data_IF_436789445428
#
_entry.id   IF_436789445428
#
_cell.length_a   1.000
_cell.length_b   1.000
_cell.length_c   1.000
_cell.angle_alpha   90.00
_cell.angle_beta   90.00
_cell.angle_gamma   90.00
#
_symmetry.space_group_name_H-M   'P 1'
#
loop_
_entity.id
_entity.type
_entity.pdbx_description
1 polymer ?
#
# COMPACT_ATOMS: atom_id res chain seq x y z
N UNK A 1 -21.94 35.23 -1.72
CA UNK A 1 -22.80 34.88 -0.52
C UNK A 1 -22.97 33.46 -0.31
N UNK A 2 -22.68 32.62 0.21
CA UNK A 2 -22.78 31.43 0.63
C UNK A 2 -21.98 30.32 1.46
N UNK A 3 -20.70 30.86 1.64
CA UNK A 3 -19.42 30.37 2.39
C UNK A 3 -20.05 30.11 3.78
N UNK A 4 -20.70 31.01 4.25
CA UNK A 4 -20.94 30.51 6.30
C UNK A 4 -21.49 29.72 6.39
N UNK A 5 -22.64 29.24 5.73
CA UNK A 5 -23.43 28.48 6.47
C UNK A 5 -23.00 27.13 5.62
N UNK A 6 -22.54 26.89 5.00
CA UNK A 6 -21.24 25.82 4.45
C UNK A 6 -20.48 25.00 6.01
N UNK A 7 -19.62 26.18 5.81
CA UNK A 7 -18.73 25.71 6.91
C UNK A 7 -19.05 25.53 8.26
N UNK A 8 -20.23 26.37 9.04
CA UNK A 8 -21.45 25.85 10.49
C UNK A 8 -21.71 24.71 10.14
N UNK A 9 -21.88 23.97 8.95
CA UNK A 9 -22.78 22.75 8.72
C UNK A 9 -21.63 22.10 8.91
N UNK A 10 -20.23 21.88 8.40
CA UNK A 10 -19.32 21.36 8.53
C UNK A 10 -18.53 20.76 10.10
N UNK A 11 -18.35 22.26 10.54
CA UNK A 11 -18.35 22.07 12.12
C UNK A 11 -19.13 21.24 12.97
N UNK A 12 -20.51 21.45 12.49
CA UNK A 12 -21.59 20.76 13.34
C UNK A 12 -21.35 19.14 12.71
N UNK A 13 -20.90 18.78 11.97
CA UNK A 13 -21.08 17.19 11.54
C UNK A 13 -19.84 16.58 12.03
N UNK A 14 -19.01 17.46 11.65
CA UNK A 14 -17.14 17.13 12.75
C UNK A 14 -17.85 16.86 14.49
N UNK A 15 -17.91 17.84 14.77
CA UNK A 15 -18.74 17.80 16.24
C UNK A 15 -19.34 16.50 16.46
N UNK A 16 -20.32 15.98 15.75
CA UNK A 16 -20.94 15.10 15.87
C UNK A 16 -20.08 13.29 15.39
N UNK A 17 -19.29 13.61 14.39
CA UNK A 17 -18.60 12.77 14.68
C UNK A 17 -17.18 12.64 15.83
N UNK A 18 -16.85 13.75 16.08
CA UNK A 18 -15.95 13.06 17.28
C UNK A 18 -16.32 12.75 18.64
N UNK A 19 -17.75 13.59 18.54
CA UNK A 19 -18.70 12.94 19.86
C UNK A 19 -18.74 11.37 20.15
N UNK A 20 -19.20 10.87 18.73
CA UNK A 20 -19.18 9.50 18.66
C UNK A 20 -17.88 8.59 18.41
N UNK A 21 -17.25 9.38 17.84
CA UNK A 21 -15.76 8.72 18.65
C UNK A 21 -15.75 8.49 19.95
N UNK A 22 -15.42 9.66 20.21
CA UNK A 22 -15.09 9.57 22.07
C UNK A 22 -15.75 8.99 22.45
N UNK A 23 -17.03 8.12 22.57
CA UNK A 23 -18.16 7.67 22.53
C UNK A 23 -17.20 6.13 22.77
N UNK A 24 -16.87 5.80 21.82
CA UNK A 24 -16.33 4.60 21.41
C UNK A 24 -14.74 4.56 21.95
N UNK A 25 -13.94 5.48 22.05
CA UNK A 25 -12.89 5.66 22.77
C UNK A 25 -12.41 4.80 24.09
N UNK A 26 -10.96 4.40 24.15
CA UNK A 26 -10.63 3.49 24.92
C UNK A 26 -11.34 2.05 25.21
N UNK A 27 -12.25 2.18 23.67
CA UNK A 27 -12.61 -0.03 23.68
C UNK A 27 -11.60 -0.18 22.92
N UNK A 28 -10.96 -1.39 23.40
CA UNK A 28 -10.11 -2.50 22.59
C UNK A 28 -10.64 -3.26 20.90
N UNK A 29 -10.47 -3.19 20.22
CA UNK A 29 -10.67 -3.64 19.18
C UNK A 29 -9.82 -4.79 18.41
N UNK A 30 -10.53 -5.95 17.92
CA UNK A 30 -9.52 -7.07 17.56
C UNK A 30 -10.07 -6.91 15.92
N UNK A 31 -8.75 -6.69 15.21
CA UNK A 31 -8.47 -6.75 13.63
C UNK A 31 -7.74 -8.52 13.80
N UNK A 32 -8.12 -9.65 13.25
CA UNK A 32 -7.46 -10.80 13.10
C UNK A 32 -6.06 -10.83 14.09
N UNK A 33 -5.05 -10.83 14.28
CA UNK A 33 -4.23 -11.28 15.00
C UNK A 33 -3.85 -9.95 16.15
N UNK A 34 -4.14 -8.65 15.48
CA UNK A 34 -3.84 -7.37 15.98
C UNK A 34 -4.95 -6.71 16.56
N UNK A 35 -4.61 -6.16 18.08
CA UNK A 35 -5.26 -5.19 18.83
C UNK A 35 -5.17 -4.08 18.91
N UNK A 36 -5.94 -2.78 18.81
CA UNK A 36 -5.39 -1.96 18.78
C UNK A 36 -7.01 -0.74 19.56
N UNK A 37 -6.46 0.01 20.36
CA UNK A 37 -7.46 0.65 21.20
C UNK A 37 -7.68 2.23 20.53
N UNK A 38 -8.99 2.24 20.63
CA UNK A 38 -9.48 3.69 19.73
C UNK A 38 -9.17 4.85 20.76
N UNK A 39 -8.32 5.65 19.78
CA UNK A 39 -7.97 6.91 20.52
C UNK A 39 -8.82 8.01 20.87
N UNK A 40 -8.65 8.87 21.75
CA UNK A 40 -9.63 10.30 21.86
C UNK A 40 -8.91 11.22 21.29
N UNK A 41 -9.81 11.85 20.26
CA UNK A 41 -9.65 12.49 19.68
C UNK A 41 -9.74 13.69 20.36
N UNK A 42 -8.84 14.84 20.53
CA UNK A 42 -9.12 15.62 22.14
C UNK A 42 -8.71 16.96 21.17
N UNK A 43 -7.68 17.76 19.92
CA UNK A 43 -7.59 18.51 19.27
C UNK A 43 -8.00 18.41 17.96
N UNK A 44 -8.65 19.60 17.27
CA UNK A 44 -8.97 19.51 15.57
C UNK A 44 -7.97 19.61 15.14
N UNK A 45 -6.99 20.09 15.69
CA UNK A 45 -5.86 20.66 14.48
C UNK A 45 -5.03 19.30 15.11
N UNK A 46 -4.84 18.18 15.32
CA UNK A 46 -4.10 17.51 15.82
C UNK A 46 -4.30 16.01 15.00
N UNK A 47 -5.87 16.31 14.58
CA UNK A 47 -6.23 15.07 13.76
C UNK A 47 -6.38 14.72 12.60
N UNK A 48 -4.90 13.81 12.07
CA UNK A 48 -4.42 13.36 11.09
C UNK A 48 -5.73 12.67 10.12
N UNK A 49 -5.89 13.47 8.59
CA UNK A 49 -7.08 12.70 8.35
C UNK A 49 -7.25 11.76 7.60
N UNK A 50 -5.87 10.78 8.08
CA UNK A 50 -6.02 9.26 8.36
C UNK A 50 -7.00 8.47 9.19
N UNK A 51 -7.04 9.46 10.49
CA UNK A 51 -8.38 9.00 11.73
C UNK A 51 -9.71 8.78 10.62
N UNK A 52 -10.03 9.73 9.49
CA UNK A 52 -11.64 9.84 9.14
C UNK A 52 -11.91 9.30 8.30
N UNK A 53 -10.66 8.53 7.03
CA UNK A 53 -10.26 7.63 6.10
C UNK A 53 -10.12 6.46 6.05
N UNK A 54 -11.70 5.62 5.65
CA UNK A 54 -11.07 3.79 5.57
C UNK A 54 -9.81 4.11 4.81
N UNK A 55 -8.77 3.39 5.19
CA UNK A 55 -7.62 2.78 4.53
C UNK A 55 -7.09 1.59 5.25
N UNK A 56 -6.07 0.64 4.91
CA UNK A 56 -5.68 -0.78 4.96
C UNK A 56 -4.49 -0.26 5.93
N UNK A 57 -4.04 0.97 6.58
CA UNK A 57 -3.09 1.06 7.28
C UNK A 57 -3.89 0.81 9.21
N UNK A 58 -2.59 0.89 9.80
CA UNK A 58 -3.35 1.13 11.11
C UNK A 58 -4.56 1.90 11.91
N UNK A 59 -4.07 3.20 12.11
CA UNK A 59 -5.42 4.17 11.61
C UNK A 59 -6.47 4.41 11.07
N UNK A 60 -6.18 4.09 9.78
CA UNK A 60 -7.68 4.26 8.63
C UNK A 60 -8.72 2.99 8.91
N UNK A 61 -7.54 1.83 9.87
CA UNK A 61 -9.07 0.71 10.20
C UNK A 61 -9.73 0.80 11.29
N UNK A 62 -8.85 1.92 12.25
CA UNK A 62 -10.13 2.49 13.66
C UNK A 62 -11.58 2.96 12.88
N UNK A 63 -11.45 3.73 12.06
CA UNK A 63 -12.80 4.37 11.81
C UNK A 63 -13.93 3.41 11.12
N UNK A 64 -12.88 2.35 10.51
CA UNK A 64 -13.42 0.54 9.72
C UNK A 64 -14.06 0.03 11.02
N UNK A 65 -13.47 0.12 11.94
CA UNK A 65 -13.77 -1.15 12.86
C UNK A 65 -15.13 0.10 13.91
N UNK A 66 -14.76 1.31 13.68
CA UNK A 66 -15.89 2.25 14.60
C UNK A 66 -17.27 1.78 13.52
N UNK A 67 -17.41 2.30 12.39
CA UNK A 67 -18.69 1.48 11.54
C UNK A 67 -19.43 0.26 11.89
N UNK A 68 -18.33 -0.82 11.70
CA UNK A 68 -19.05 -2.14 12.15
C UNK A 68 -19.12 -2.52 13.83
N UNK A 69 -18.35 -1.66 14.81
CA UNK A 69 -19.41 -1.76 15.93
C UNK A 69 -20.93 -0.61 16.33
N UNK A 70 -21.04 -0.07 14.93
CA UNK A 70 -22.27 0.94 15.03
C UNK A 70 -23.00 -0.60 14.76
N UNK A 71 -22.68 -0.56 13.57
CA UNK A 71 -23.56 -1.77 12.62
C UNK A 71 -23.97 -3.00 13.36
N UNK A 72 -22.89 -4.22 14.22
CA UNK A 72 -23.35 -4.69 15.26
C UNK A 72 -24.41 -4.04 16.18
N UNK A 73 -24.16 -3.27 16.71
CA UNK A 73 -25.42 -2.45 17.59
C UNK A 73 -26.18 -2.44 17.05
N UNK A 74 -26.66 -1.92 16.10
CA UNK A 74 -27.67 -1.77 15.28
C UNK A 74 -28.43 -2.97 14.60
N UNK A 75 -27.80 -3.99 14.13
CA UNK A 75 -28.47 -5.28 14.35
C UNK A 75 -28.76 -6.13 15.45
N UNK A 76 -27.99 -6.01 16.27
CA UNK A 76 -28.52 -6.79 17.42
C UNK A 76 -29.64 -5.83 17.56
N UNK A 77 -30.21 -4.58 18.41
CA UNK A 77 -31.02 -4.13 18.91
C UNK A 77 -32.68 -4.33 17.70
N UNK A 78 -32.23 -4.49 16.59
CA UNK A 78 -33.20 -5.28 15.80
C UNK A 78 -33.44 -6.60 15.58
N UNK A 79 -32.64 -7.46 15.76
CA UNK A 79 -32.76 -8.37 16.33
C UNK A 79 -33.38 -9.09 17.88
N UNK A 80 -33.06 -8.65 18.86
CA UNK A 80 -33.55 -8.40 19.82
C UNK A 80 -35.04 -8.26 19.83
N UNK A 81 -35.89 -6.80 19.48
CA UNK A 81 -36.77 -6.93 19.22
C UNK A 81 -37.82 -7.56 18.07
N UNK A 82 -37.19 -7.98 17.27
CA UNK A 82 -37.40 -9.42 16.30
C UNK A 82 -37.77 -10.66 17.02
N UNK A 83 -37.31 -11.05 17.74
CA UNK A 83 -36.87 -12.34 18.32
C UNK A 83 -38.38 -12.22 19.50
N UNK A 84 -38.23 -10.99 19.87
CA UNK A 84 -39.68 -10.48 21.39
C UNK A 84 -41.20 -10.48 20.40
N UNK A 85 -40.73 -9.62 19.40
CA UNK A 85 -42.15 -9.96 18.85
C UNK A 85 -42.64 -11.26 18.36
N UNK A 86 -41.82 -11.91 17.69
CA UNK A 86 -42.08 -13.42 17.33
C UNK A 86 -42.28 -14.30 18.30
N UNK A 87 -42.56 -14.25 19.44
CA UNK A 87 -42.26 -14.51 20.73
C UNK A 87 -43.62 -14.38 21.20
N UNK A 88 -44.06 -13.15 21.15
CA UNK A 88 -45.41 -12.40 21.97
C UNK A 88 -46.52 -13.19 20.94
N UNK A 89 -46.28 -13.31 19.13
CA UNK A 89 -47.15 -13.41 18.36
C UNK A 89 -47.23 -15.30 18.36
N UNK A 90 -46.31 -16.34 19.00
CA UNK A 90 -46.64 -17.52 18.95
C UNK A 90 -47.38 -17.63 20.67
N UNK A 91 -47.21 -16.94 21.14
CA UNK A 91 -48.59 -17.00 22.80
C UNK A 91 -50.02 -16.83 22.52
N UNK A 92 -50.35 -15.60 21.40
CA UNK A 92 -51.55 -15.92 21.08
C UNK A 92 -52.52 -16.07 20.19
N UNK A 93 -51.71 -17.11 18.91
CA UNK A 93 -52.21 -18.06 18.28
C UNK A 93 -51.88 -19.63 18.70
N UNK A 94 -53.24 -19.74 19.60
CA UNK A 94 -53.42 -21.03 19.89
C UNK A 94 -54.63 -21.72 18.93
N UNK A 95 -55.03 -21.58 17.80
CA UNK A 95 -55.66 -22.23 16.88
C UNK A 95 -55.92 -21.97 15.77
N UNK A 96 -55.21 -23.18 14.91
CA UNK A 96 -55.03 -23.51 13.69
C UNK A 96 -54.88 -22.56 13.02
N UNK A 97 -53.85 -22.99 11.92
CA UNK A 97 -53.11 -23.28 10.61
C UNK A 97 -51.97 -23.35 10.19
N UNK A 98 -51.99 -24.61 9.62
CA UNK A 98 -50.77 -25.41 8.85
C UNK A 98 -50.15 -23.99 8.34
N UNK A 99 -49.32 -23.60 8.42
CA UNK A 99 -48.04 -22.78 7.45
C UNK A 99 -46.65 -23.15 7.45
N UNK A 100 -46.55 -23.35 6.22
CA UNK A 100 -44.86 -23.56 6.03
C UNK A 100 -44.06 -22.68 6.28
N UNK A 101 -42.65 -23.36 7.12
CA UNK A 101 -41.39 -23.12 6.94
C UNK A 101 -40.99 -21.46 6.57
N UNK A 102 -41.22 -20.82 7.54
CA UNK A 102 -40.34 -19.21 7.34
C UNK A 102 -39.36 -19.29 8.29
N UNK A 103 -38.74 -20.19 8.30
CA UNK A 103 -37.24 -20.46 7.89
C UNK A 103 -36.81 -18.82 7.52
N UNK A 104 -37.30 -17.38 7.24
CA UNK A 104 -37.09 -16.47 6.57
C UNK A 104 -35.92 -15.95 7.31
N UNK A 105 -34.82 -16.42 7.15
CA UNK A 105 -33.52 -16.01 7.56
C UNK A 105 -33.39 -14.55 6.92
N UNK A 106 -33.51 -13.46 7.99
CA UNK A 106 -33.86 -12.15 7.81
C UNK A 106 -32.49 -11.74 7.08
N UNK A 107 -32.99 -11.64 5.68
CA UNK A 107 -31.12 -11.27 4.43
C UNK A 107 -31.30 -9.95 5.08
N UNK A 108 -29.80 -9.34 5.80
CA UNK A 108 -28.88 -8.45 6.29
C UNK A 108 -28.78 -7.91 4.60
N UNK A 109 -29.67 -6.43 4.37
CA UNK A 109 -29.59 -5.51 2.79
C UNK A 109 -28.18 -5.32 2.82
N UNK A 110 -27.15 -5.70 1.97
CA UNK A 110 -25.92 -4.96 1.52
C UNK A 110 -25.96 -3.67 1.29
N UNK A 111 -25.90 -2.52 1.55
CA UNK A 111 -25.77 -1.05 1.22
C UNK A 111 -24.37 -0.52 1.15
N UNK A 112 -24.27 0.34 0.65
CA UNK A 112 -22.99 1.00 0.63
C UNK A 112 -22.74 2.22 1.52
N UNK A 113 -21.75 2.11 2.35
CA UNK A 113 -21.71 3.79 3.26
C UNK A 113 -22.18 4.92 2.95
N UNK A 114 -22.31 5.38 1.38
CA UNK A 114 -22.58 6.44 1.21
C UNK A 114 -24.01 6.73 0.73
N UNK A 115 -24.48 5.01 0.80
CA UNK A 115 -26.02 5.02 0.22
C UNK A 115 -26.81 4.93 1.54
N UNK A 116 -26.30 4.98 2.91
CA UNK A 116 -27.47 4.99 3.98
C UNK A 116 -27.68 5.73 4.30
N UNK A 117 -29.25 6.04 4.69
CA UNK A 117 -29.97 7.47 4.72
C UNK A 117 -30.29 6.98 6.42
N UNK A 118 -30.89 8.23 7.10
CA UNK A 118 -31.60 8.21 8.20
C UNK A 118 -33.10 6.78 8.34
N UNK A 119 -33.53 6.86 7.31
CA UNK A 119 -34.69 6.05 7.56
C UNK A 119 -34.03 4.60 7.06
N UNK A 120 -32.69 3.82 6.86
CA UNK A 120 -32.31 2.99 7.23
C UNK A 120 -31.34 2.42 8.41
N UNK A 121 -31.70 3.63 9.16
CA UNK A 121 -30.76 3.18 10.64
C UNK A 121 -32.14 3.83 12.05
N UNK A 122 -31.55 3.10 13.23
CA UNK A 122 -32.41 3.09 14.04
C UNK A 122 -32.07 4.31 14.60
N UNK A 123 -32.44 5.53 14.48
CA UNK A 123 -32.23 7.00 15.12
C UNK A 123 -33.25 7.44 16.56
N UNK A 124 -32.63 7.13 17.84
CA UNK A 124 -33.86 7.68 18.42
C UNK A 124 -32.74 8.54 19.60
N UNK A 125 -33.69 9.67 19.89
CA UNK A 125 -32.86 10.58 20.71
C UNK A 125 -33.57 10.65 22.08
N UNK A 126 -33.05 11.17 23.26
CA UNK A 126 -33.47 11.37 24.58
C UNK A 126 -34.51 11.95 24.73
N UNK A 127 -34.71 13.23 23.91
CA UNK A 127 -35.49 13.99 24.07
C UNK A 127 -37.36 13.74 23.64
N UNK A 128 -36.77 12.75 22.20
CA UNK A 128 -37.67 12.13 21.63
C UNK A 128 -38.65 11.36 22.33
N UNK A 129 -37.60 9.99 23.03
CA UNK A 129 -38.02 9.26 24.23
C UNK A 129 -38.40 9.43 25.37
N UNK A 130 -38.24 10.96 25.67
CA UNK A 130 -38.92 11.62 27.11
C UNK A 130 -40.27 12.15 27.04
N UNK A 131 -40.70 12.47 25.55
CA UNK A 131 -41.85 13.13 24.89
C UNK A 131 -42.90 11.96 24.63
N UNK A 132 -42.23 10.65 24.39
CA UNK A 132 -43.40 9.86 24.45
C UNK A 132 -43.48 9.58 25.75
N UNK A 133 -42.66 9.03 26.65
CA UNK A 133 -43.21 8.55 28.53
C UNK A 133 -43.95 9.69 28.73
N UNK A 134 -44.05 11.51 28.43
CA UNK A 134 -44.35 11.65 29.00
C UNK A 134 -46.33 11.81 28.04
N UNK A 135 -46.76 11.60 26.91
CA UNK A 135 -47.88 11.38 26.34
C UNK A 135 -48.08 10.43 26.74
N UNK A 136 -47.49 9.39 26.96
CA UNK A 136 -48.50 8.06 27.91
C UNK A 136 -47.98 7.68 29.46
N UNK A 137 -47.54 9.38 30.11
CA UNK A 137 -47.73 8.96 32.00
C UNK A 137 -49.19 9.63 32.08
N UNK A 138 -50.17 8.51 32.42
CA UNK A 138 -51.77 8.88 32.64
C UNK A 138 -51.91 8.93 33.97
N UNK A 139 -52.50 10.62 34.50
CA UNK A 139 -52.51 10.68 35.71
C UNK A 139 -53.72 10.05 36.33
N UNK A 140 -53.70 8.67 37.41
CA UNK A 140 -54.51 8.18 37.54
C UNK A 140 -55.50 8.44 38.84
N UNK A 141 -56.62 9.13 38.64
CA UNK A 141 -57.40 9.59 39.59
C UNK A 141 -58.46 8.29 40.09
N UNK A 142 -58.80 7.66 41.37
CA UNK A 142 -59.56 6.89 41.84
C UNK A 142 -60.46 7.77 42.01
N UNK A 143 -61.68 7.64 42.09
CA UNK A 143 -63.23 8.59 42.65
C UNK A 143 -63.17 8.09 44.24
N UNK A 144 -63.42 9.50 44.53
CA UNK A 144 -63.49 9.95 46.08
C UNK A 144 -61.89 9.84 46.78
N UNK A 145 -61.01 10.45 46.12
CA UNK A 145 -59.68 10.27 46.49
C UNK A 145 -58.94 11.77 46.06
N UNK A 146 -59.30 12.94 46.15
CA UNK A 146 -58.56 14.35 45.97
C UNK A 146 -57.02 14.77 46.65
N UNK A 147 -57.20 14.00 47.68
CA UNK A 147 -56.07 14.64 48.30
C UNK A 147 -54.78 13.87 48.66
N UNK A 148 -55.11 12.26 47.93
CA UNK A 148 -53.86 11.41 47.83
C UNK A 148 -52.87 11.53 46.77
N UNK A 149 -51.84 11.89 46.54
CA UNK A 149 -50.41 12.00 45.72
C UNK A 149 -51.10 12.00 44.30
N UNK A 150 -51.06 12.18 43.34
CA UNK A 150 -51.27 11.82 41.93
C UNK A 150 -50.30 10.39 41.22
N UNK A 151 -51.02 9.38 41.54
CA UNK A 151 -50.26 8.07 41.26
C UNK A 151 -50.02 8.07 39.33
N UNK A 152 -49.33 8.34 38.82
CA UNK A 152 -48.95 8.49 37.48
C UNK A 152 -48.89 6.99 36.98
N UNK A 153 -49.87 6.82 36.20
CA UNK A 153 -49.42 4.74 35.81
C UNK A 153 -48.83 5.34 34.23
N UNK A 154 -47.66 4.21 34.15
CA UNK A 154 -47.00 4.50 33.01
C UNK A 154 -47.75 3.62 32.00
N UNK A 155 -48.39 3.83 30.81
CA UNK A 155 -48.32 2.38 29.84
C UNK A 155 -46.95 1.96 29.43
N UNK A 156 -46.85 1.09 29.63
CA UNK A 156 -45.41 0.64 29.30
C UNK A 156 -45.75 -0.12 27.85
N UNK A 157 -46.64 -0.51 27.56
CA UNK A 157 -46.96 -0.94 25.91
C UNK A 157 -47.20 -0.23 24.76
N UNK A 158 -47.96 0.99 25.30
CA UNK A 158 -47.90 2.11 24.81
C UNK A 158 -46.90 2.71 24.07
N UNK A 159 -45.64 3.13 25.22
CA UNK A 159 -44.69 3.53 24.47
C UNK A 159 -43.61 2.72 24.20
N UNK A 160 -43.88 1.19 24.55
CA UNK A 160 -43.11 0.56 23.42
C UNK A 160 -43.59 0.43 22.28
N UNK A 161 -44.80 0.19 21.75
CA UNK A 161 -45.58 -0.32 20.52
C UNK A 161 -45.37 1.13 19.58
N UNK A 162 -45.58 2.83 20.42
CA UNK A 162 -44.97 4.05 19.53
C UNK A 162 -43.77 4.30 19.11
N UNK A 163 -42.81 3.54 20.13
CA UNK A 163 -41.38 3.61 19.71
C UNK A 163 -40.76 2.58 18.45
N UNK A 164 -41.50 1.49 18.82
CA UNK A 164 -41.58 0.09 17.40
C UNK A 164 -42.06 0.83 16.53
N UNK A 165 -43.10 1.40 16.32
CA UNK A 165 -43.61 1.78 15.27
C UNK A 165 -43.03 3.43 14.67
N UNK A 166 -42.67 4.01 15.16
CA UNK A 166 -41.65 5.20 14.37
C UNK A 166 -40.49 5.24 14.55
N UNK A 167 -39.32 4.31 15.40
CA UNK A 167 -38.48 4.16 14.76
C UNK A 167 -37.43 3.26 14.56
N UNK A 168 -38.15 1.87 14.49
CA UNK A 168 -37.81 0.12 14.64
C UNK A 168 -38.57 -0.33 12.79
N UNK A 169 -40.18 0.24 13.01
CA UNK A 169 -40.90 -0.22 11.46
C UNK A 169 -40.32 0.23 10.20
N UNK A 170 -40.27 -1.10 9.62
CA UNK A 170 -39.16 -1.24 8.41
C UNK A 170 -37.83 -0.99 8.10
N UNK A 171 -37.42 -0.92 9.36
CA UNK A 171 -35.90 -0.61 9.45
C UNK A 171 -35.85 -2.50 9.25
N UNK A 172 -34.23 -2.58 9.09
CA UNK A 172 -33.92 -4.04 8.32
C UNK A 172 -32.25 -4.04 8.71
N UNK A 173 -31.75 -5.44 9.07
CA UNK A 173 -30.38 -5.64 9.28
C UNK A 173 -29.85 -4.79 8.18
N UNK A 174 -28.32 -4.74 8.75
CA UNK A 174 -27.71 -3.84 7.53
C UNK A 174 -26.18 -4.84 7.67
N UNK A 175 -25.93 -4.62 5.85
CA UNK A 175 -24.44 -5.52 6.10
C UNK A 175 -23.22 -4.06 4.97
N UNK A 176 -22.94 -3.08 5.81
CA UNK A 176 -21.84 -1.81 5.30
C UNK A 176 -21.40 -2.48 4.85
N UNK A 177 -21.06 -2.20 3.15
CA UNK A 177 -19.63 -1.98 2.35
C UNK A 177 -19.36 -0.69 2.52
N UNK A 178 -17.62 -0.91 3.53
CA UNK A 178 -17.15 0.46 3.20
C UNK A 178 -16.12 0.36 2.41
N UNK A 179 -16.13 1.44 1.62
CA UNK A 179 -15.01 1.81 0.71
C UNK A 179 -13.72 2.42 1.05
N UNK A 180 -13.19 1.47 0.81
CA UNK A 180 -10.90 1.70 1.15
C UNK A 180 -10.94 3.23 0.01
N UNK A 181 -9.99 3.90 0.53
CA UNK A 181 -9.45 5.14 0.43
C UNK A 181 -8.31 4.72 0.38
N UNK A 182 -7.75 5.80 -1.03
CA UNK A 182 -6.39 4.96 -1.62
C UNK A 182 -5.42 6.62 -1.94
N UNK A 183 -4.82 6.97 -1.06
CA UNK A 183 -4.17 8.35 -1.36
C UNK A 183 -3.14 8.13 -2.47
N UNK A 184 -3.14 9.08 -3.63
CA UNK A 184 -1.94 8.97 -4.83
C UNK A 184 -0.35 8.82 -4.45
N UNK A 185 0.14 9.10 -3.35
CA UNK A 185 1.41 8.94 -2.62
C UNK A 185 1.93 7.39 -2.15
N UNK A 186 0.53 6.49 -2.45
CA UNK A 186 0.34 5.26 -1.94
C UNK A 186 0.67 4.58 -2.85
N UNK A 187 0.74 4.86 -4.19
CA UNK A 187 0.79 4.17 -5.46
C UNK A 187 2.45 4.38 -5.94
N UNK A 188 2.93 5.41 -5.58
CA UNK A 188 4.42 4.95 -6.16
C UNK A 188 5.22 3.77 -6.08
N UNK A 189 5.49 3.08 -7.28
CA UNK A 189 5.78 2.18 -7.12
C UNK A 189 7.27 1.44 -6.57
N UNK A 190 7.75 2.93 -6.06
CA UNK A 190 8.57 2.04 -4.59
C UNK A 190 7.68 1.50 -3.45
N UNK A 191 6.74 2.41 -3.08
CA UNK A 191 6.32 1.29 -2.28
C UNK A 191 5.21 0.62 -2.90
N UNK A 192 5.00 0.34 -3.93
CA UNK A 192 4.40 -1.02 -4.43
C UNK A 192 5.21 -2.14 -4.25
N UNK A 193 6.63 -1.67 -4.58
CA UNK A 193 7.86 -2.60 -4.13
C UNK A 193 7.90 -3.35 -2.97
N UNK A 194 7.70 -2.37 -1.67
CA UNK A 194 8.07 -2.20 -0.20
C UNK A 194 6.76 -3.01 0.40
N UNK A 195 5.36 -2.68 -0.23
CA UNK A 195 4.40 -3.25 0.65
C UNK A 195 4.59 -5.32 -0.23
N UNK A 196 4.90 -5.01 -1.49
CA UNK A 196 5.37 -6.66 -1.76
C UNK A 196 6.21 -7.38 -1.00
N UNK A 197 7.41 -7.09 -0.64
CA UNK A 197 8.40 -7.14 0.00
C UNK A 197 8.16 -7.74 1.57
N UNK A 198 7.53 -6.81 2.62
CA UNK A 198 7.26 -6.69 3.41
C UNK A 198 6.60 -7.59 3.67
N UNK A 199 5.60 -8.39 2.95
CA UNK A 199 4.76 -9.32 3.41
C UNK A 199 5.07 -10.45 2.54
N UNK A 200 6.66 -10.56 1.74
CA UNK A 200 7.10 -11.44 1.20
C UNK A 200 8.81 -11.30 1.11
N UNK A 201 9.25 -11.49 2.73
CA UNK A 201 10.12 -11.26 3.14
C UNK A 201 12.07 -12.01 2.03
N UNK A 202 11.05 -13.06 1.24
CA UNK A 202 12.02 -13.79 0.75
C UNK A 202 12.45 -13.14 -0.62
N UNK A 203 11.41 -12.26 -1.33
CA UNK A 203 11.65 -12.08 -2.63
C UNK A 203 12.63 -10.31 -2.28
N UNK A 204 12.74 -10.19 -1.21
CA UNK A 204 13.86 -9.25 -1.01
C UNK A 204 15.19 -9.94 -1.62
N UNK A 205 15.19 -11.10 -0.99
CA UNK A 205 16.74 -11.82 -1.25
C UNK A 205 17.09 -12.41 -2.85
N UNK A 206 15.99 -12.81 -3.55
CA UNK A 206 16.02 -13.40 -4.67
C UNK A 206 16.69 -13.09 -5.69
N UNK A 207 18.21 -12.91 -6.18
CA UNK A 207 19.02 -12.30 -7.15
C UNK A 207 17.98 -13.05 -8.19
N UNK A 208 18.46 -12.22 -9.27
CA UNK A 208 18.21 -12.71 -10.96
C UNK A 208 20.10 -13.30 -11.33
N UNK A 209 19.82 -14.31 -11.87
CA UNK A 209 21.02 -14.59 -12.33
C UNK A 209 21.64 -13.77 -13.53
N UNK A 210 22.77 -13.38 -13.48
CA UNK A 210 23.78 -12.45 -14.41
C UNK A 210 23.82 -12.93 -15.95
N UNK A 211 23.63 -14.13 -16.00
CA UNK A 211 23.81 -14.37 -17.79
C UNK A 211 22.08 -14.19 -17.82
N UNK A 212 21.33 -14.78 -17.10
CA UNK A 212 19.42 -14.58 -17.92
C UNK A 212 19.58 -13.00 -17.33
N UNK A 213 19.93 -12.09 -16.43
CA UNK A 213 19.70 -10.68 -17.05
C UNK A 213 20.31 -10.36 -18.09
N UNK A 214 21.49 -10.57 -18.66
CA UNK A 214 22.00 -10.15 -19.43
C UNK A 214 21.76 -10.56 -20.46
N UNK A 215 21.29 -11.96 -20.92
CA UNK A 215 20.21 -12.51 -22.36
C UNK A 215 18.29 -11.61 -22.59
N UNK A 216 18.07 -11.13 -21.14
CA UNK A 216 17.15 -10.93 -21.13
C UNK A 216 17.08 -9.20 -21.39
N UNK A 217 18.07 -8.20 -21.10
CA UNK A 217 18.16 -6.81 -21.16
C UNK A 217 18.76 -7.04 -23.05
N UNK A 218 19.75 -8.22 -23.43
CA UNK A 218 20.25 -8.24 -24.91
C UNK A 218 18.55 -8.56 -25.84
N UNK A 219 17.81 -9.02 -25.28
CA UNK A 219 16.69 -9.32 -26.36
C UNK A 219 15.88 -7.94 -26.48
N UNK A 220 15.84 -6.65 -25.75
CA UNK A 220 15.13 -5.56 -25.47
C UNK A 220 16.05 -5.30 -26.71
N UNK A 221 16.04 -4.90 -28.43
CA UNK A 221 16.34 -4.31 -28.63
C UNK A 221 16.47 -2.91 -28.92
N UNK A 222 15.78 -2.10 -28.51
CA UNK A 222 15.08 -1.05 -28.54
C UNK A 222 14.92 -0.21 -27.17
N UNK A 223 15.43 1.28 -27.39
CA UNK A 223 14.68 2.09 -25.59
C UNK A 223 13.12 1.66 -25.35
N UNK A 224 12.40 1.84 -26.85
CA UNK A 224 11.28 2.24 -26.29
C UNK A 224 10.60 0.37 -25.82
N UNK A 225 11.46 -0.46 -26.36
CA UNK A 225 11.02 -1.35 -25.30
C UNK A 225 11.27 -1.76 -24.33
N UNK A 226 12.81 -1.42 -23.78
CA UNK A 226 12.83 -1.02 -22.50
C UNK A 226 12.01 -0.21 -21.71
N UNK A 227 11.70 0.90 -21.89
CA UNK A 227 10.49 1.72 -21.25
C UNK A 227 9.24 1.13 -21.01
N UNK A 228 8.64 0.49 -22.69
CA UNK A 228 7.51 -0.65 -22.80
C UNK A 228 6.98 -1.45 -21.45
N UNK A 229 8.83 -2.30 -21.37
CA UNK A 229 8.47 -3.59 -20.22
C UNK A 229 8.96 -2.62 -18.86
N UNK A 230 9.44 -1.96 -19.03
CA UNK A 230 8.99 -0.96 -17.49
C UNK A 230 7.78 -0.83 -17.20
N UNK A 231 7.12 -0.31 -17.92
CA UNK A 231 5.54 0.23 -18.10
C UNK A 231 4.71 -1.52 -17.73
N UNK A 232 4.54 -1.93 -18.33
CA UNK A 232 3.95 -3.66 -17.75
C UNK A 232 4.62 -3.94 -16.33
N UNK A 233 5.71 -3.81 -16.14
CA UNK A 233 6.40 -4.26 -14.94
C UNK A 233 5.90 -3.24 -13.74
N UNK A 234 5.88 -2.18 -14.11
CA UNK A 234 5.00 -1.36 -12.99
C UNK A 234 3.44 -1.56 -12.79
N UNK A 235 2.57 -1.85 -14.13
CA UNK A 235 1.63 -2.54 -13.84
C UNK A 235 1.07 -3.25 -13.09
N UNK A 236 1.75 -3.80 -13.39
CA UNK A 236 2.01 -5.75 -12.59
C UNK A 236 2.18 -5.79 -10.93
N UNK A 237 3.35 -4.61 -10.53
CA UNK A 237 3.50 -4.84 -9.31
C UNK A 237 2.50 -3.79 -8.94
N UNK A 238 1.82 -2.77 -9.43
CA UNK A 238 0.75 -2.39 -8.74
C UNK A 238 -0.42 -3.10 -8.66
N UNK A 239 -1.03 -3.79 -9.42
CA UNK A 239 -1.80 -5.24 -9.41
C UNK A 239 -1.60 -6.00 -8.34
N UNK A 240 -0.35 -6.79 -8.36
CA UNK A 240 -0.14 -7.20 -6.98
C UNK A 240 0.02 -6.80 -5.84
N UNK A 241 0.22 -5.91 -5.37
CA UNK A 241 0.32 -4.89 -4.35
C UNK A 241 -0.81 -4.47 -3.63
N UNK A 242 -1.88 -4.03 -4.90
CA UNK A 242 -3.16 -3.81 -4.50
C UNK A 242 -3.84 -5.40 -3.56
N UNK A 243 -3.60 -6.31 -4.50
CA UNK A 243 -4.17 -8.10 -4.30
C UNK A 243 -3.62 -9.01 -3.75
N UNK A 244 -2.69 -7.62 -2.70
CA UNK A 244 -1.38 -9.14 -2.08
C UNK A 244 -1.81 -9.75 -0.52
N UNK A 245 -3.11 -9.87 0.46
CA UNK A 245 -4.27 -10.02 0.54
C UNK A 245 -4.51 -11.69 0.21
N UNK A 246 -4.60 -11.56 -1.32
CA UNK A 246 -5.61 -12.12 -1.96
C UNK A 246 -4.87 -13.19 -2.99
N UNK A 247 -3.68 -12.57 -3.28
CA UNK A 247 -1.96 -13.07 -3.57
C UNK A 247 -1.51 -13.97 -2.77
N UNK A 248 -2.04 -15.13 -2.37
CA UNK A 248 -0.60 -15.80 -1.32
C UNK A 248 0.45 -16.44 -2.17
N UNK A 249 1.40 -15.16 -2.19
CA UNK A 249 2.96 -15.53 -3.14
C UNK A 249 3.41 -16.57 -2.27
N UNK A 250 3.33 -16.92 -1.02
CA UNK A 250 3.71 -18.17 -0.40
C UNK A 250 3.14 -18.74 0.36
N UNK A 251 1.94 -19.70 0.18
CA UNK A 251 1.53 -20.71 0.84
C UNK A 251 2.61 -21.77 1.18
N UNK A 252 2.71 -21.66 1.65
CA UNK A 252 3.89 -23.23 2.66
C UNK A 252 2.73 -24.20 3.11
N UNK A 253 1.40 -23.93 3.63
CA UNK A 253 0.65 -24.90 4.42
C UNK A 253 -0.61 -25.65 3.33
N UNK A 254 -0.63 -26.80 3.22
CA UNK A 254 -1.40 -27.62 2.76
C UNK A 254 -2.25 -27.68 3.93
N UNK A 255 -3.52 -27.06 3.71
CA UNK A 255 -4.77 -27.79 3.99
C UNK A 255 -5.96 -26.65 4.40
N UNK A 256 -7.36 -26.88 3.55
CA UNK A 256 -8.53 -26.54 3.83
C UNK A 256 -8.73 -24.73 3.21
N UNK A 257 -9.21 -24.89 2.30
CA UNK A 257 -10.96 -24.06 1.95
C UNK A 257 -11.26 -24.31 0.68
N UNK A 258 -11.80 -25.30 0.43
CA UNK A 258 -13.14 -25.73 -0.89
C UNK A 258 -14.22 -24.29 -0.78
N UNK A 259 -14.86 -24.38 -2.40
CA UNK A 259 -15.98 -23.90 -2.36
C UNK A 259 -15.86 -22.10 -2.60
N UNK A 260 -15.54 -21.03 -3.56
CA UNK A 260 -15.33 -20.38 -4.37
C UNK A 260 -15.30 -20.79 -5.76
N UNK A 261 -15.71 -20.88 -6.73
CA UNK A 261 -14.86 -20.92 -8.17
C UNK A 261 -14.51 -19.90 -8.67
N UNK A 262 -13.59 -19.02 -8.16
CA UNK A 262 -13.20 -17.69 -8.91
C UNK A 262 -12.19 -17.57 -8.55
N UNK A 263 -12.09 -17.89 -6.81
CA UNK A 263 -10.75 -17.06 -6.16
C UNK A 263 -9.82 -18.09 -5.65
N UNK A 264 -10.23 -19.57 -6.36
CA UNK A 264 -9.31 -20.42 -6.26
C UNK A 264 -7.78 -20.49 -7.44
N UNK A 265 -7.41 -19.50 -8.23
CA UNK A 265 -6.71 -19.82 -9.18
C UNK A 265 -5.55 -18.89 -9.20
N UNK A 266 -5.43 -18.25 -7.93
CA UNK A 266 -4.30 -17.80 -7.63
C UNK A 266 -3.19 -17.67 -6.48
N UNK A 267 -3.24 -19.15 -6.54
CA UNK A 267 -2.55 -19.50 -5.38
C UNK A 267 -0.74 -19.88 -5.27
N UNK A 268 -1.11 -19.94 -6.40
CA UNK A 268 0.61 -20.17 -6.95
C UNK A 268 1.89 -19.54 -7.29
N UNK A 269 2.25 -18.29 -7.17
CA UNK A 269 2.80 -17.87 -8.08
C UNK A 269 4.58 -17.54 -8.54
N UNK A 270 5.14 -17.85 -7.16
CA UNK A 270 6.51 -17.94 -7.05
C UNK A 270 7.02 -18.30 -8.10
N UNK A 271 7.04 -19.41 -8.16
CA UNK A 271 7.90 -20.10 -9.32
C UNK A 271 7.14 -20.55 -10.59
N UNK A 272 6.46 -20.08 -11.05
CA UNK A 272 5.36 -19.75 -12.11
C UNK A 272 6.09 -18.57 -13.17
N UNK A 273 6.12 -18.89 -14.33
CA UNK A 273 6.78 -18.19 -15.55
C UNK A 273 6.20 -16.63 -15.78
N UNK A 274 6.79 -15.65 -15.58
CA UNK A 274 6.20 -13.98 -15.70
C UNK A 274 5.46 -13.66 -16.57
N UNK A 275 5.26 -14.45 -17.37
CA UNK A 275 4.38 -14.44 -18.64
C UNK A 275 2.94 -15.00 -18.22
N UNK A 276 2.97 -16.14 -17.81
CA UNK A 276 1.91 -17.00 -17.20
C UNK A 276 0.97 -15.61 -16.53
N UNK A 277 1.63 -15.19 -15.89
CA UNK A 277 1.43 -13.92 -15.03
C UNK A 277 0.34 -13.00 -15.89
N UNK A 278 0.93 -12.46 -16.60
CA UNK A 278 0.78 -11.80 -17.72
C UNK A 278 -0.58 -12.23 -18.38
N UNK A 279 -0.38 -13.50 -19.09
CA UNK A 279 -1.87 -13.71 -20.14
C UNK A 279 -2.75 -13.90 -18.72
N UNK A 280 -2.73 -14.57 -17.79
CA UNK A 280 -3.76 -14.28 -17.00
C UNK A 280 -4.50 -12.98 -16.53
N UNK A 281 -3.31 -11.95 -16.39
CA UNK A 281 -3.90 -10.33 -16.35
C UNK A 281 -4.38 -10.28 -17.96
N UNK A 282 -4.29 -11.22 -19.13
CA UNK A 282 -4.90 -10.55 -19.78
C UNK A 282 -4.33 -9.45 -21.08
N UNK A 283 -2.86 -9.21 -20.37
CA UNK A 283 -1.89 -8.28 -21.57
C UNK A 283 -2.13 -9.38 -22.52
N UNK A 284 -1.84 -8.31 -23.76
CA UNK A 284 -1.68 -8.59 -25.39
C UNK A 284 -0.34 -9.57 -25.37
N UNK A 285 -0.35 -10.41 -26.45
CA UNK A 285 0.55 -11.18 -27.61
C UNK A 285 2.04 -10.57 -27.37
N UNK A 286 1.71 -8.84 -27.64
CA UNK A 286 3.18 -8.27 -27.60
C UNK A 286 3.48 -7.95 -26.78
N UNK A 287 3.01 -7.59 -25.84
CA UNK A 287 3.27 -7.03 -24.66
C UNK A 287 4.26 -8.33 -23.58
N UNK A 288 3.16 -9.44 -24.28
CA UNK A 288 3.94 -10.61 -23.27
C UNK A 288 5.50 -11.22 -23.90
N UNK A 289 5.29 -11.46 -25.11
CA UNK A 289 6.51 -11.63 -25.88
C UNK A 289 8.01 -10.32 -25.87
N UNK A 290 7.86 -9.35 -24.76
CA UNK A 290 8.78 -8.56 -24.35
C UNK A 290 9.25 -9.69 -23.26
N UNK A 291 8.89 -10.74 -22.09
CA UNK A 291 9.20 -11.21 -21.86
C UNK A 291 9.64 -12.60 -21.99
N UNK A 292 10.08 -13.02 -22.97
CA UNK A 292 9.76 -14.06 -23.58
C UNK A 292 11.58 -14.14 -24.26
N UNK A 293 12.50 -15.54 -23.89
CA UNK A 293 13.58 -14.93 -24.00
C UNK A 293 13.72 -16.08 -24.77
N UNK A 294 14.30 -15.83 -26.16
CA UNK A 294 14.44 -17.57 -27.09
C UNK A 294 16.19 -17.67 -27.19
N UNK A 295 16.05 -18.97 -26.03
CA UNK A 295 17.70 -18.82 -26.35
C UNK A 295 17.68 -20.37 -27.46
N UNK A 296 19.01 -20.01 -28.14
CA UNK A 296 19.51 -21.47 -28.93
C UNK A 296 19.67 -22.07 -28.22
N UNK A 297 19.59 -23.50 -28.06
CA UNK A 297 19.73 -24.47 -26.84
C UNK A 297 19.82 -24.74 -25.53
N UNK A 298 18.71 -26.11 -25.55
CA UNK A 298 18.17 -26.70 -24.30
C UNK A 298 18.34 -26.09 -22.77
N UNK A 299 18.69 -25.08 -22.45
CA UNK A 299 18.14 -24.36 -21.20
C UNK A 299 17.51 -23.59 -21.60
N UNK A 300 15.58 -23.71 -21.11
CA UNK A 300 14.52 -22.84 -21.00
C UNK A 300 14.72 -22.10 -19.88
N UNK A 301 15.65 -20.65 -20.07
CA UNK A 301 15.83 -19.78 -19.01
C UNK A 301 14.66 -18.98 -18.82
N UNK A 302 13.95 -18.61 -17.58
CA UNK A 302 12.55 -18.12 -17.62
C UNK A 302 12.91 -17.08 -16.51
N UNK A 303 12.12 -15.66 -16.64
CA UNK A 303 11.75 -14.79 -15.55
C UNK A 303 10.76 -15.41 -15.00
N UNK A 304 11.08 -15.41 -13.77
CA UNK A 304 9.63 -15.77 -12.63
C UNK A 304 9.40 -15.11 -12.00
N UNK A 305 7.73 -14.99 -11.40
CA UNK A 305 7.40 -14.19 -10.62
C UNK A 305 7.99 -13.22 -9.29
N UNK A 306 8.93 -14.59 -9.10
CA UNK A 306 9.74 -14.22 -7.44
C UNK A 306 10.70 -12.69 -8.32
N UNK A 307 11.04 -13.06 -9.44
CA UNK A 307 11.91 -11.96 -9.72
C UNK A 307 11.47 -10.40 -10.30
N UNK A 308 10.49 -10.19 -10.20
CA UNK A 308 9.58 -9.44 -10.18
C UNK A 308 10.34 -7.52 -9.82
N UNK A 309 10.65 -8.27 -8.24
CA UNK A 309 10.81 -6.92 -7.65
C UNK A 309 11.98 -6.64 -8.22
N UNK A 310 12.80 -7.19 -7.78
CA UNK A 310 14.66 -7.13 -8.35
C UNK A 310 14.80 -6.74 -10.01
N UNK A 311 13.75 -7.34 -10.95
CA UNK A 311 13.94 -7.09 -12.08
C UNK A 311 13.72 -5.48 -12.29
N UNK A 312 12.51 -5.11 -11.56
CA UNK A 312 11.88 -3.63 -11.69
C UNK A 312 13.18 -2.69 -11.55
N UNK A 313 13.67 -3.11 -10.09
CA UNK A 313 15.18 -2.36 -9.96
C UNK A 313 16.30 -2.03 -10.74
N UNK A 314 16.54 -3.46 -11.11
CA UNK A 314 17.68 -3.37 -12.37
C UNK A 314 17.00 -2.42 -13.89
N UNK A 315 15.89 -2.90 -14.23
CA UNK A 315 15.16 -2.12 -15.83
C UNK A 315 14.81 -1.04 -15.15
N UNK A 316 14.76 -0.06 -13.98
CA UNK A 316 14.48 1.28 -13.61
C UNK A 316 15.66 1.87 -13.60
N UNK A 317 16.92 1.07 -12.98
CA UNK A 317 17.99 1.70 -13.08
C UNK A 317 18.65 1.32 -14.72
N UNK A 318 18.42 0.26 -15.20
CA UNK A 318 19.08 0.60 -16.68
C UNK A 318 18.52 1.79 -17.48
N UNK A 319 16.92 1.61 -17.56
CA UNK A 319 16.52 2.74 -18.40
C UNK A 319 16.75 4.19 -17.65
N UNK A 320 16.87 4.32 -16.09
CA UNK A 320 17.79 5.55 -15.84
C UNK A 320 18.74 5.50 -16.43
N UNK A 321 19.75 4.66 -16.35
CA UNK A 321 21.41 4.73 -17.22
C UNK A 321 21.39 5.37 -18.41
N UNK A 322 20.09 4.78 -19.50
CA UNK A 322 20.30 4.88 -20.85
C UNK A 322 19.82 6.77 -21.07
N UNK A 323 18.89 6.99 -19.96
CA UNK A 323 18.21 8.46 -20.11
C UNK A 323 19.54 9.75 -19.22
N UNK A 324 20.06 8.60 -18.64
CA UNK A 324 21.23 10.14 -17.84
C UNK A 324 22.35 9.88 -18.95
N UNK A 325 22.63 11.24 -19.22
CA UNK A 325 23.90 11.18 -20.36
C UNK A 325 25.34 10.46 -19.59
N UNK A 326 25.56 9.35 -20.70
CA UNK A 326 27.38 8.75 -20.04
C UNK A 326 28.21 9.71 -19.35
N UNK A 327 28.46 11.05 -20.15
CA UNK A 327 29.18 11.70 -19.88
C UNK A 327 28.90 11.96 -18.20
N UNK A 328 28.08 11.98 -17.65
CA UNK A 328 27.98 11.94 -16.40
C UNK A 328 27.88 11.23 -15.16
N UNK A 329 28.09 11.29 -14.02
CA UNK A 329 27.60 10.82 -12.75
C UNK A 329 27.04 11.21 -11.44
N UNK A 330 26.57 12.37 -11.67
CA UNK A 330 26.04 14.08 -10.78
C UNK A 330 24.86 12.87 -10.05
N UNK A 331 24.33 12.46 -11.19
CA UNK A 331 22.24 12.22 -10.33
C UNK A 331 22.49 10.93 -9.67
N UNK A 332 24.10 10.04 -9.74
CA UNK A 332 24.41 9.03 -8.48
C UNK A 332 25.25 9.57 -7.13
N UNK A 333 25.92 10.84 -7.27
CA UNK A 333 26.55 10.97 -6.20
C UNK A 333 26.07 12.26 -5.59
N UNK A 334 25.97 12.28 -4.24
CA UNK A 334 25.91 13.49 -3.36
C UNK A 334 27.01 14.56 -4.00
N UNK A 335 26.63 15.87 -3.30
CA UNK A 335 27.17 17.43 -3.71
C UNK A 335 28.39 17.17 -3.66
N UNK A 336 28.82 16.37 -2.39
CA UNK A 336 29.77 16.48 -1.50
C UNK A 336 31.20 16.07 -2.27
N UNK A 337 30.87 15.28 -3.25
CA UNK A 337 31.41 14.38 -4.08
C UNK A 337 31.31 14.91 -5.43
N UNK A 338 31.39 16.38 -5.75
CA UNK A 338 31.61 17.05 -7.10
C UNK A 338 32.68 18.13 -6.86
N UNK A 339 33.30 17.83 -6.20
CA UNK A 339 34.70 18.66 -6.32
C UNK A 339 35.21 18.81 -7.14
N UNK A 340 35.81 20.04 -8.17
CA UNK A 340 36.26 19.77 -9.19
C UNK A 340 37.97 19.11 -9.00
N UNK A 341 38.29 18.30 -10.30
CA UNK A 341 39.70 18.41 -10.37
C UNK A 341 40.61 19.36 -9.95
N UNK A 342 41.56 18.52 -9.55
CA UNK A 342 43.19 19.76 -9.48
C UNK A 342 43.51 19.14 -10.99
N UNK A 343 44.46 20.18 -10.87
CA UNK A 343 45.38 19.96 -12.41
C UNK A 343 46.60 18.80 -12.36
N UNK A 344 46.67 18.66 -10.98
CA UNK A 344 47.92 17.71 -10.86
C UNK A 344 46.97 16.03 -11.20
N UNK A 345 45.64 15.48 -10.18
CA UNK A 345 44.47 14.74 -11.20
C UNK A 345 44.09 14.58 -12.66
N UNK A 346 44.03 15.70 -13.21
CA UNK A 346 43.83 15.87 -14.57
C UNK A 346 45.00 15.14 -15.47
N UNK A 347 46.33 15.71 -14.82
CA UNK A 347 47.36 15.16 -15.82
C UNK A 347 47.90 13.68 -15.66
N UNK A 348 47.49 13.30 -14.18
CA UNK A 348 47.64 11.45 -13.63
C UNK A 348 46.28 11.03 -14.66
N UNK A 349 45.75 11.51 -15.02
CA UNK A 349 44.00 10.70 -15.93
C UNK A 349 44.52 11.14 -17.02
N UNK A 350 44.94 11.86 -17.51
CA UNK A 350 45.44 11.87 -19.06
C UNK A 350 47.02 10.91 -19.26
N UNK A 351 47.44 10.69 -18.62
CA UNK A 351 48.76 9.88 -18.26
C UNK A 351 47.87 8.87 -18.27
N UNK A 352 47.36 8.10 -17.20
CA UNK A 352 46.90 6.63 -17.63
C UNK A 352 45.84 6.26 -18.94
N UNK A 353 45.26 7.60 -19.85
CA UNK A 353 44.46 6.94 -20.77
C UNK A 353 45.31 6.82 -22.16
N UNK A 354 46.35 7.61 -21.94
CA UNK A 354 47.78 7.50 -22.98
C UNK A 354 48.22 5.88 -22.74
N UNK A 355 48.65 5.69 -21.48
CA UNK A 355 49.17 4.47 -21.03
C UNK A 355 48.56 2.47 -21.44
N UNK A 356 47.14 2.84 -21.06
CA UNK A 356 46.09 1.95 -20.94
C UNK A 356 45.57 1.95 -22.05
N UNK A 357 45.07 0.57 -22.19
CA UNK A 357 44.06 0.25 -23.24
C UNK A 357 43.01 0.68 -23.26
N UNK A 358 42.14 0.57 -24.53
CA UNK A 358 40.65 1.73 -24.69
C UNK A 358 39.95 0.39 -23.69
N UNK A 359 40.30 -1.07 -24.14
CA UNK A 359 38.95 -1.75 -23.49
C UNK A 359 38.97 -2.10 -22.07
N UNK A 360 40.35 -1.69 -21.09
CA UNK A 360 41.18 -1.51 -19.95
C UNK A 360 39.98 -0.15 -19.45
N UNK A 361 40.21 1.07 -20.25
CA UNK A 361 39.56 1.83 -19.54
C UNK A 361 38.08 1.78 -19.78
N UNK A 362 37.29 1.35 -20.64
CA UNK A 362 36.10 0.82 -20.63
C UNK A 362 35.42 0.14 -19.06
N UNK A 363 36.52 -0.64 -19.52
CA UNK A 363 36.00 -1.67 -18.19
C UNK A 363 36.29 -0.56 -16.74
N UNK A 364 36.97 -0.09 -16.72
CA UNK A 364 37.09 0.85 -15.38
C UNK A 364 36.00 2.18 -15.44
N UNK A 365 35.34 2.59 -16.68
CA UNK A 365 34.35 3.48 -16.42
C UNK A 365 33.24 2.54 -16.08
N UNK A 366 32.81 1.24 -16.59
CA UNK A 366 31.62 0.65 -16.08
C UNK A 366 31.68 0.40 -14.53
N UNK A 367 32.94 -0.25 -14.21
CA UNK A 367 32.83 -0.35 -12.44
C UNK A 367 32.96 0.40 -11.90
N UNK A 368 33.51 1.50 -12.47
CA UNK A 368 33.39 3.21 -11.63
C UNK A 368 31.95 3.63 -11.51
N UNK A 369 31.15 3.14 -12.63
CA UNK A 369 29.47 3.38 -12.52
C UNK A 369 29.06 2.52 -11.30
N UNK A 370 29.26 1.11 -11.33
CA UNK A 370 28.33 0.35 -10.55
C UNK A 370 28.72 0.42 -8.99
N UNK A 371 30.25 1.02 -8.94
CA UNK A 371 30.67 1.63 -7.30
C UNK A 371 29.63 2.72 -6.77
N UNK A 372 29.19 3.52 -7.99
CA UNK A 372 28.69 4.98 -7.66
C UNK A 372 27.35 4.52 -7.29
N UNK A 373 26.85 3.92 -7.92
CA UNK A 373 25.33 3.16 -7.62
C UNK A 373 24.73 2.44 -6.72
N UNK A 374 26.14 1.78 -5.81
CA UNK A 374 25.73 1.27 -4.47
C UNK A 374 26.34 2.15 -3.25
N UNK A 375 27.09 2.67 -4.07
CA UNK A 375 27.47 4.03 -2.55
C UNK A 375 27.88 5.52 -3.03
N UNK A 376 27.39 6.04 -3.83
CA UNK A 376 27.44 7.20 -4.33
C UNK A 376 26.48 8.16 -3.21
N UNK A 377 25.61 7.21 -3.29
CA UNK A 377 24.44 8.37 -1.95
C UNK A 377 24.51 8.42 -0.61
N UNK A 378 25.70 7.42 -0.05
CA UNK A 378 26.02 7.63 1.47
C UNK A 378 27.01 8.49 1.62
N UNK A 379 26.28 9.37 3.30
CA UNK A 379 27.59 10.55 3.36
C UNK A 379 28.85 9.72 3.94
N UNK A 380 29.83 10.58 4.28
CA UNK A 380 31.01 9.97 4.09
C UNK A 380 31.47 11.32 4.87
N UNK A 381 32.35 10.87 6.01
CA UNK A 381 32.94 12.45 6.69
C UNK A 381 34.31 12.45 5.60
N UNK A 382 34.33 13.09 5.01
CA UNK A 382 35.34 13.85 4.04
C UNK A 382 36.84 14.32 5.01
N UNK A 383 36.31 14.94 6.18
CA UNK A 383 37.05 15.87 6.71
C UNK A 383 37.43 16.12 7.92
N UNK A 384 37.28 14.79 8.33
CA UNK A 384 38.21 14.11 9.96
C UNK A 384 39.86 14.72 9.71
N UNK A 385 39.95 16.21 10.69
CA UNK A 385 41.52 16.24 10.85
C UNK A 385 42.65 15.45 11.25
N UNK A 386 42.42 13.97 11.38
CA UNK A 386 43.07 12.81 11.86
C UNK A 386 42.95 11.67 11.03
N UNK A 387 41.73 11.61 10.29
CA UNK A 387 41.44 10.59 9.12
C UNK A 387 42.06 10.63 7.96
N UNK A 388 42.77 10.12 7.40
CA UNK A 388 43.39 9.70 6.03
C UNK A 388 41.94 9.40 5.05
N UNK A 389 42.07 10.87 3.90
CA UNK A 389 40.71 10.72 3.16
C UNK A 389 40.34 8.74 2.69
N UNK A 390 39.07 8.68 2.25
CA UNK A 390 39.32 7.29 1.77
C UNK A 390 39.65 7.87 0.13
N UNK A 391 40.21 6.63 -0.02
CA UNK A 391 40.52 6.51 -1.83
C UNK A 391 39.52 6.03 -2.11
N UNK A 392 39.02 6.23 -3.56
CA UNK A 392 38.00 5.46 -4.48
C UNK A 392 38.68 4.25 -5.03
N UNK A 393 40.36 3.89 -4.95
CA UNK A 393 40.26 3.00 -5.99
C UNK A 393 40.51 1.78 -4.79
N UNK A 394 40.34 1.76 -3.67
CA UNK A 394 40.15 0.62 -2.85
C UNK A 394 38.70 0.10 -3.21
N UNK A 395 38.05 0.93 -3.44
CA UNK A 395 36.39 0.41 -4.11
C UNK A 395 36.80 -0.59 -5.43
N UNK A 396 37.50 -0.13 -6.37
CA UNK A 396 37.81 -0.74 -7.70
C UNK A 396 38.63 -2.19 -7.31
N UNK A 397 39.50 -2.35 -6.77
CA UNK A 397 40.41 -3.49 -6.28
C UNK A 397 39.19 -4.51 -5.59
N UNK A 398 38.44 -4.46 -5.66
CA UNK A 398 37.61 -5.16 -5.14
C UNK A 398 36.14 -5.86 -6.54
N UNK A 399 36.47 -5.32 -7.29
CA UNK A 399 36.05 -5.69 -8.97
C UNK A 399 37.00 -5.96 -9.41
N UNK A 400 37.36 -7.29 -9.54
CA UNK A 400 37.93 -8.36 -10.20
C UNK A 400 39.18 -7.70 -11.29
N UNK A 401 39.92 -6.46 -11.20
CA UNK A 401 40.54 -5.94 -12.06
C UNK A 401 42.28 -6.76 -11.29
N UNK A 402 42.94 -7.25 -12.70
CA UNK A 402 44.34 -7.66 -12.30
C UNK A 402 45.19 -6.67 -11.94
N UNK A 403 46.52 -7.05 -11.38
CA UNK A 403 47.03 -6.07 -10.64
C UNK A 403 47.38 -4.89 -11.93
N UNK A 404 47.91 -5.52 -12.86
CA UNK A 404 48.50 -4.54 -13.89
C UNK A 404 47.29 -3.99 -14.86
N UNK A 405 46.07 -3.92 -14.71
CA UNK A 405 45.00 -3.17 -15.25
C UNK A 405 44.68 -1.46 -14.69
N UNK A 406 45.24 -1.85 -13.47
CA UNK A 406 45.18 -0.29 -12.57
C UNK A 406 46.48 -0.15 -12.43
N UNK A 407 47.61 -0.24 -13.04
CA UNK A 407 48.75 -0.18 -12.52
C UNK A 407 48.91 1.47 -13.08
N UNK A 408 48.23 2.07 -13.90
CA UNK A 408 48.23 3.79 -14.08
C UNK A 408 47.33 4.65 -13.73
N UNK A 409 46.14 4.14 -13.09
CA UNK A 409 45.34 4.44 -12.24
C UNK A 409 46.21 4.97 -10.90
N UNK A 410 44.96 6.72 -10.93
CA UNK A 410 45.94 7.51 -9.54
C UNK A 410 45.19 7.15 -8.41
N UNK A 411 45.55 5.81 -7.45
CA UNK A 411 45.07 5.19 -6.89
C UNK A 411 45.53 6.29 -5.39
N UNK A 412 46.49 6.83 -5.58
CA UNK A 412 47.00 7.22 -4.30
C UNK A 412 46.58 8.93 -3.62
N UNK A 413 45.83 9.06 -5.35
CA UNK A 413 45.46 10.65 -5.40
C UNK A 413 43.88 11.14 -5.23
N UNK A 414 43.39 10.07 -6.45
CA UNK A 414 41.77 9.93 -6.30
C UNK A 414 41.01 9.44 -5.55
N UNK A 415 40.50 10.60 -4.33
CA UNK A 415 39.58 10.34 -3.57
C UNK A 415 38.29 10.73 -3.85
N UNK A 416 37.19 9.76 -2.70
CA UNK A 416 35.77 10.65 -3.17
C UNK A 416 34.99 11.88 -3.44
N UNK A 417 36.09 12.50 -2.97
CA UNK A 417 35.46 13.94 -3.01
C UNK A 417 35.49 14.79 -4.76
N UNK A 418 36.57 14.34 -5.34
CA UNK A 418 36.60 14.38 -6.86
C UNK A 418 35.86 13.24 -7.49
N UNK A 419 35.27 12.23 -7.31
CA UNK A 419 34.62 11.22 -8.00
C UNK A 419 33.30 11.32 -8.92
N UNK A 420 32.75 12.35 -9.33
CA UNK A 420 31.87 13.16 -9.97
C UNK A 420 32.82 13.69 -11.18
N UNK A 421 33.58 14.52 -10.77
CA UNK A 421 34.66 15.40 -11.51
C UNK A 421 35.61 14.28 -12.37
N UNK A 422 35.85 13.37 -11.54
CA UNK A 422 37.15 12.39 -12.06
C UNK A 422 36.52 11.72 -13.08
N UNK A 423 35.13 10.89 -12.84
CA UNK A 423 34.37 10.13 -14.28
C UNK A 423 34.36 10.90 -15.24
N UNK A 424 33.79 12.15 -15.04
CA UNK A 424 33.15 12.94 -16.20
C UNK A 424 33.89 13.22 -17.37
N UNK A 425 35.52 13.63 -16.70
CA UNK A 425 36.94 14.17 -17.43
C UNK A 425 37.61 12.52 -17.80
N UNK A 426 37.45 11.70 -17.12
CA UNK A 426 37.99 10.59 -17.77
C UNK A 426 36.95 9.92 -19.11
N UNK A 427 35.73 9.74 -19.05
CA UNK A 427 34.99 9.83 -20.29
C UNK A 427 35.09 10.71 -21.26
N UNK A 428 35.47 12.13 -20.82
CA UNK A 428 35.71 12.97 -21.62
C UNK A 428 36.93 12.63 -23.31
N UNK A 429 37.86 11.99 -22.32
CA UNK A 429 39.10 11.75 -22.74
C UNK A 429 39.08 10.01 -23.65
N UNK A 430 37.99 9.68 -22.99
CA UNK A 430 38.08 8.46 -23.69
C UNK A 430 37.27 8.55 -25.03
N UNK A 431 36.25 9.57 -25.10
CA UNK A 431 35.05 9.75 -26.37
C UNK A 431 36.68 9.88 -27.38
N UNK A 432 37.34 10.91 -27.57
CA UNK A 432 38.05 11.26 -28.74
C UNK A 432 39.34 10.36 -29.53
N UNK A 433 39.20 9.67 -27.97
CA UNK A 433 40.48 8.33 -28.32
C UNK A 433 39.70 6.99 -29.46
N UNK A 434 38.14 6.91 -29.10
CA UNK A 434 37.69 6.11 -30.29
C UNK A 434 37.75 5.93 -31.81
N UNK A 435 37.96 7.42 -31.75
CA UNK A 435 37.81 8.10 -33.14
C UNK A 435 39.24 8.00 -34.26
N UNK A 436 40.18 7.49 -33.27
CA UNK A 436 41.25 7.64 -33.64
C UNK A 436 41.88 5.93 -34.51
N UNK A 437 41.38 4.89 -33.72
CA UNK A 437 41.04 3.68 -34.25
C UNK A 437 39.96 2.89 -35.05
N UNK A 438 40.17 4.05 -36.15
CA UNK A 438 39.14 3.43 -37.59
C UNK A 438 39.96 3.48 -38.37
#
# INVERSE_FOLDING_TARGET
KGYGSEVESYQQLWSGFKTCWNTLANRKIKNDCKSFVIPKLHDDNSIILEFSAAQNNENGLIIVKIIQLLQDAHNAFLEDVTMESKMHANNEEKYGEKDEDSNQKVMAKNKSLFDIHENDIVCLDKDQVTEIIRQWSLPSLKYGNITQTQNNVLDLSAIENEIAYRFIKNREILEIGIPFLQFSNQLNIKNCVAIIEENNKELKKESIDQPLLKTFLTSLKSQSEMQRTLEILNEVLVFVSQNIKTIDLLSRNHQIFSFLNILSLFFLYRDKQFVELLEQMSFDEKSCKLFIMDLKEQQKMFILCRHMCNLWRLLNNAVQLKFVDESTIDNYVLDIYKVPLTELLKQQLQEMVQKTSLAIIKEILDAWREVVQSEGQKMRELKKKDTKPELFSNWLDNIVFFENELEFFPKESLTWEYCAAGYAYLHKLFKPAQVIDI
#
